data_IF_102779288263
#
_entry.id   IF_102779288263
#
_cell.length_a   1.000
_cell.length_b   1.000
_cell.length_c   1.000
_cell.angle_alpha   90.00
_cell.angle_beta   90.00
_cell.angle_gamma   90.00
#
_symmetry.space_group_name_H-M   'P 1'
#
loop_
_entity.id
_entity.type
_entity.pdbx_description
1 polymer ?
#
# COMPACT_ATOMS: atom_id res chain seq x y z
N UNK A 1 -19.25 5.76 -21.79
CA UNK A 1 -18.65 6.30 -21.10
C UNK A 1 -18.67 5.41 -19.88
N UNK A 2 -18.06 4.27 -19.65
CA UNK A 2 -17.84 3.52 -18.58
C UNK A 2 -17.11 4.00 -17.31
N UNK A 3 -18.29 4.37 -16.48
CA UNK A 3 -18.22 4.91 -15.29
C UNK A 3 -17.34 3.63 -14.47
N UNK A 4 -16.12 3.16 -14.08
CA UNK A 4 -15.13 2.57 -13.27
C UNK A 4 -15.57 2.73 -11.61
N UNK A 5 -16.63 2.40 -11.45
CA UNK A 5 -16.74 2.78 -9.87
C UNK A 5 -16.25 2.55 -8.64
N UNK A 6 -14.78 1.64 -9.13
CA UNK A 6 -13.80 1.52 -7.99
C UNK A 6 -12.44 1.86 -8.55
N UNK A 7 -12.59 2.89 -8.21
CA UNK A 7 -11.02 3.32 -9.15
C UNK A 7 -10.84 4.59 -8.17
N UNK A 8 -11.45 4.81 -6.93
CA UNK A 8 -10.87 6.06 -6.35
C UNK A 8 -9.87 6.37 -5.30
N UNK A 9 -10.44 5.52 -4.03
CA UNK A 9 -10.03 5.62 -2.64
C UNK A 9 -9.69 4.47 -2.22
N UNK A 10 -8.35 3.63 -2.32
CA UNK A 10 -8.38 1.95 -1.20
C UNK A 10 -8.02 2.19 0.03
N UNK A 11 -7.37 3.21 0.43
CA UNK A 11 -6.52 2.86 1.52
C UNK A 11 -6.73 4.01 2.73
N UNK A 12 -7.17 4.14 3.78
CA UNK A 12 -6.98 5.41 4.73
C UNK A 12 -6.33 5.13 6.13
N UNK A 13 -5.56 6.41 6.53
CA UNK A 13 -4.48 6.16 7.73
C UNK A 13 -5.23 7.53 8.16
N UNK A 14 -5.24 7.09 9.77
CA UNK A 14 -5.30 8.96 10.63
C UNK A 14 -4.43 8.90 11.49
N UNK A 15 -3.55 10.17 11.92
CA UNK A 15 -3.03 10.13 13.04
C UNK A 15 -3.58 9.43 14.45
N UNK A 16 -3.02 9.46 15.29
CA UNK A 16 -3.49 9.32 16.71
C UNK A 16 -3.92 10.22 17.17
N UNK A 17 -3.75 11.93 16.95
CA UNK A 17 -4.52 12.92 17.40
C UNK A 17 -5.85 13.02 16.75
N UNK A 18 -6.07 12.20 15.75
CA UNK A 18 -7.32 12.78 14.37
C UNK A 18 -6.52 14.44 13.95
N UNK A 19 -5.72 14.89 13.48
CA UNK A 19 -5.51 16.34 13.07
C UNK A 19 -5.23 15.67 11.71
N UNK A 20 -4.37 15.05 10.78
CA UNK A 20 -4.25 14.67 9.99
C UNK A 20 -4.88 13.23 9.28
N UNK A 21 -5.29 12.57 8.06
CA UNK A 21 -6.12 11.90 7.70
C UNK A 21 -5.46 11.63 6.24
N UNK A 22 -4.65 10.96 5.63
CA UNK A 22 -3.84 10.14 4.51
C UNK A 22 -4.53 9.05 3.92
N UNK A 23 -5.17 9.27 2.51
CA UNK A 23 -5.54 8.80 1.25
C UNK A 23 -4.62 8.23 -0.02
N UNK A 24 -5.00 6.84 0.07
CA UNK A 24 -4.29 6.36 -0.94
C UNK A 24 -5.11 6.29 -2.14
N UNK A 25 -4.74 6.25 -3.42
CA UNK A 25 -5.46 6.49 -4.92
C UNK A 25 -5.11 5.91 -5.43
N UNK A 26 -5.42 4.55 -6.07
CA UNK A 26 -4.95 3.24 -6.87
C UNK A 26 -5.11 3.83 -8.04
N UNK A 27 -6.18 4.37 -9.04
CA UNK A 27 -6.15 4.90 -9.96
C UNK A 27 -5.81 5.77 -10.78
N UNK A 28 -6.35 6.12 -12.17
CA UNK A 28 -6.40 6.91 -12.76
C UNK A 28 -5.84 8.45 -12.46
N UNK A 29 -5.35 8.90 -10.81
CA UNK A 29 -4.59 9.75 -10.71
C UNK A 29 -4.12 9.31 -9.15
N UNK A 30 -3.33 8.52 -9.23
CA UNK A 30 -2.40 7.31 -7.93
C UNK A 30 -1.47 8.50 -7.62
N UNK A 31 -1.50 8.53 -6.37
CA UNK A 31 -1.13 9.27 -5.28
C UNK A 31 -1.40 9.32 -3.90
N UNK A 32 -0.88 10.04 -3.18
CA UNK A 32 -1.53 10.34 -1.88
C UNK A 32 -1.94 11.42 -1.41
N UNK A 33 -3.34 11.46 -0.92
CA UNK A 33 -3.30 12.57 -0.37
C UNK A 33 -3.77 12.97 1.06
N UNK A 34 -3.74 13.83 1.92
CA UNK A 34 -3.86 14.66 2.90
C UNK A 34 -4.86 15.38 3.57
N UNK A 35 -5.78 15.66 4.40
CA UNK A 35 -6.69 16.26 4.91
C UNK A 35 -6.53 16.65 6.62
N UNK A 36 -6.84 17.78 6.35
CA UNK A 36 -6.34 18.34 7.73
C UNK A 36 -8.22 18.14 8.54
N UNK A 37 -7.75 17.93 10.04
CA UNK A 37 -8.91 18.29 10.70
C UNK A 37 -9.27 19.41 11.16
N UNK A 38 -10.75 20.12 10.34
CA UNK A 38 -10.75 21.65 10.65
C UNK A 38 -12.35 21.46 11.79
N UNK A 39 -12.21 21.59 12.97
CA UNK A 39 -13.39 21.54 13.98
C UNK A 39 -14.12 19.76 13.74
N UNK A 40 -15.06 19.80 12.91
CA UNK A 40 -15.76 18.22 12.69
C UNK A 40 -15.33 17.94 11.36
N UNK A 41 -14.57 18.48 10.47
CA UNK A 41 -15.10 18.13 9.23
C UNK A 41 -13.41 18.07 8.62
N UNK A 42 -13.25 16.89 7.65
CA UNK A 42 -12.10 16.95 6.85
C UNK A 42 -11.73 17.91 5.74
N UNK A 43 -10.68 18.77 5.70
CA UNK A 43 -10.56 19.65 4.38
C UNK A 43 -9.33 19.59 3.60
N UNK A 44 -9.15 20.16 2.87
CA UNK A 44 -7.86 20.37 2.04
C UNK A 44 -7.64 21.86 1.92
N UNK A 45 -6.49 21.97 3.09
CA UNK A 45 -5.98 22.97 2.86
C UNK A 45 -4.60 23.39 2.39
N UNK A 46 -4.84 24.28 1.74
CA UNK A 46 -3.51 24.77 0.35
C UNK A 46 -3.65 23.63 -0.80
N UNK A 47 -4.32 22.30 -0.76
CA UNK A 47 -4.48 21.40 -1.70
C UNK A 47 -4.36 20.63 -0.93
N UNK A 48 -4.97 19.03 -1.54
CA UNK A 48 -4.89 17.88 -1.17
C UNK A 48 -3.88 16.99 -1.26
N UNK A 49 -3.26 17.14 -2.63
CA UNK A 49 -2.32 16.78 -3.48
C UNK A 49 -1.16 16.28 -2.46
N UNK A 50 -0.54 15.40 -1.52
CA UNK A 50 0.62 15.28 -0.87
C UNK A 50 1.68 14.49 -1.81
N UNK A 51 1.40 13.97 -2.95
CA UNK A 51 2.34 13.15 -3.80
C UNK A 51 1.28 13.16 -4.78
N UNK A 52 1.50 12.95 -6.19
CA UNK A 52 1.03 12.42 -7.48
C UNK A 52 2.14 11.64 -7.79
N UNK A 53 2.03 10.31 -8.06
CA UNK A 53 2.81 9.50 -8.85
C UNK A 53 2.39 8.72 -10.18
N UNK A 54 2.34 9.26 -11.17
CA UNK A 54 1.79 8.82 -12.10
C UNK A 54 2.93 7.76 -13.14
N UNK A 55 3.99 7.38 -12.51
CA UNK A 55 4.99 6.78 -13.23
C UNK A 55 4.95 5.23 -13.44
N UNK A 56 5.54 4.87 -14.04
CA UNK A 56 5.78 3.47 -14.06
C UNK A 56 6.87 2.78 -12.79
N UNK A 57 6.73 1.63 -12.74
CA UNK A 57 7.89 0.82 -11.86
C UNK A 57 8.05 -0.47 -12.08
N UNK A 58 9.08 -0.88 -11.87
CA UNK A 58 9.39 -2.88 -12.37
C UNK A 58 8.57 -3.27 -10.96
N UNK A 59 8.54 -4.62 -11.82
CA UNK A 59 7.88 -5.87 -11.10
C UNK A 59 8.84 -6.32 -10.16
N UNK A 60 9.04 -6.87 -9.05
CA UNK A 60 9.73 -8.34 -8.75
C UNK A 60 10.02 -9.07 -10.16
N UNK A 61 11.42 -9.61 -9.94
CA UNK A 61 12.21 -10.06 -11.09
C UNK A 61 11.35 -11.43 -11.32
N UNK A 62 10.69 -11.97 -10.47
CA UNK A 62 9.95 -13.59 -10.76
C UNK A 62 8.57 -13.25 -11.60
N UNK A 63 8.32 -11.83 -12.05
CA UNK A 63 6.81 -11.46 -12.49
C UNK A 63 7.70 -10.70 -14.13
N UNK A 64 9.13 -10.88 -14.11
CA UNK A 64 9.32 -10.17 -15.45
C UNK A 64 10.10 -8.68 -15.14
N UNK A 65 10.46 -8.12 -16.49
CA UNK A 65 10.68 -6.60 -16.52
C UNK A 65 9.96 -6.16 -17.09
N UNK A 66 9.07 -6.04 -17.61
CA UNK A 66 7.87 -5.24 -18.46
C UNK A 66 7.47 -4.18 -17.15
N UNK A 67 7.84 -3.04 -17.06
CA UNK A 67 7.02 -1.54 -16.11
C UNK A 67 5.86 -1.72 -16.13
N UNK A 68 4.92 -1.85 -14.99
CA UNK A 68 3.81 -1.88 -14.56
C UNK A 68 3.59 -0.53 -14.11
N UNK A 69 2.83 0.20 -14.41
CA UNK A 69 2.11 1.87 -13.42
C UNK A 69 1.93 1.05 -11.74
N UNK A 70 2.67 2.27 -11.41
CA UNK A 70 2.63 2.48 -9.79
C UNK A 70 1.11 2.35 -9.19
N UNK A 71 0.92 1.83 -7.77
CA UNK A 71 -0.22 1.65 -7.47
C UNK A 71 -0.56 1.59 -5.85
N UNK A 72 -1.24 1.94 -5.57
CA UNK A 72 -0.85 2.28 -3.96
C UNK A 72 -2.69 2.23 -3.17
N UNK A 73 -2.49 0.82 -2.84
CA UNK A 73 -3.85 0.46 -2.12
C UNK A 73 -4.10 0.56 -1.18
N UNK A 74 -2.76 0.31 -0.13
CA UNK A 74 -3.39 0.40 1.29
C UNK A 74 -2.47 1.92 2.13
N UNK A 75 -2.94 2.44 3.23
CA UNK A 75 -2.07 2.88 4.39
C UNK A 75 -2.35 2.89 5.47
N UNK A 76 -1.40 3.23 6.18
CA UNK A 76 -1.06 3.09 7.76
C UNK A 76 -0.26 3.98 8.45
N UNK A 77 -0.45 4.06 9.48
CA UNK A 77 0.41 5.74 9.94
C UNK A 77 0.50 4.51 11.47
N UNK A 78 1.91 4.28 11.60
CA UNK A 78 2.32 3.89 12.86
C UNK A 78 3.66 4.52 13.59
N UNK A 79 3.99 4.98 14.39
CA UNK A 79 5.07 5.80 15.33
C UNK A 79 5.69 6.94 14.35
N UNK A 80 4.68 7.77 14.32
CA UNK A 80 5.19 9.08 13.11
C UNK A 80 5.47 8.74 12.10
N UNK A 81 4.95 7.70 11.54
CA UNK A 81 5.39 7.41 10.12
C UNK A 81 4.50 7.22 9.05
N UNK A 82 4.64 7.13 7.95
CA UNK A 82 3.55 6.89 6.99
C UNK A 82 3.74 5.73 6.23
N UNK A 83 2.96 4.47 5.56
CA UNK A 83 3.40 3.75 5.28
C UNK A 83 2.38 3.37 4.38
N UNK A 84 3.05 2.86 2.87
CA UNK A 84 1.85 2.36 1.74
C UNK A 84 2.35 0.84 1.23
N UNK A 85 1.26 0.52 1.03
CA UNK A 85 1.14 -0.94 0.39
C UNK A 85 1.39 -0.29 -1.08
N UNK A 86 1.99 -0.81 -1.91
CA UNK A 86 2.31 -0.94 -3.40
C UNK A 86 2.05 -2.27 -3.93
N UNK A 87 1.26 -2.62 -4.41
CA UNK A 87 0.67 -3.91 -4.22
C UNK A 87 1.43 -5.08 -6.00
N UNK A 88 1.88 -3.74 -6.77
CA UNK A 88 2.56 -4.34 -8.21
C UNK A 88 3.68 -4.69 -8.15
N UNK A 89 4.40 -3.87 -7.03
CA UNK A 89 5.65 -4.04 -6.57
C UNK A 89 6.00 -5.05 -5.74
N UNK A 90 4.89 -5.47 -5.16
CA UNK A 90 5.31 -6.37 -3.84
C UNK A 90 6.26 -5.80 -2.48
N UNK A 91 5.16 -4.52 -1.89
CA UNK A 91 6.13 -4.12 -1.03
C UNK A 91 5.35 -2.94 -0.18
N UNK A 92 5.92 -2.99 0.64
CA UNK A 92 5.49 -2.02 1.45
C UNK A 92 6.58 -0.85 1.93
N UNK A 93 6.58 0.89 1.82
CA UNK A 93 6.77 1.44 1.71
C UNK A 93 6.80 2.59 2.93
N UNK A 94 7.82 3.09 3.96
CA UNK A 94 7.90 4.12 4.79
C UNK A 94 8.02 5.33 3.85
N UNK A 95 7.17 6.05 4.32
CA UNK A 95 7.07 7.53 3.81
C UNK A 95 7.05 8.74 4.32
N UNK A 96 7.79 9.74 4.16
CA UNK A 96 7.48 11.11 4.85
C UNK A 96 5.56 11.53 5.06
N UNK A 97 4.89 11.83 5.95
CA UNK A 97 3.98 11.72 5.95
C UNK A 97 3.82 13.71 5.59
N UNK A 98 5.03 14.46 5.79
CA UNK A 98 4.57 15.82 5.24
C UNK A 98 4.81 15.75 3.68
N UNK A 99 5.52 15.08 3.06
CA UNK A 99 6.30 15.05 1.26
C UNK A 99 5.42 14.00 0.75
N UNK A 100 5.13 12.56 1.09
CA UNK A 100 5.13 11.50 0.87
C UNK A 100 6.32 11.02 0.26
N UNK A 101 6.98 11.42 0.04
CA UNK A 101 8.59 11.09 -0.46
C UNK A 101 9.11 9.68 0.18
N UNK A 102 9.78 8.70 -0.17
CA UNK A 102 9.81 7.42 -0.33
C UNK A 102 11.38 7.65 0.89
N UNK A 103 11.45 6.83 2.24
CA UNK A 103 12.55 7.04 2.90
C UNK A 103 13.00 4.91 3.12
N UNK A 104 12.06 4.47 2.91
CA UNK A 104 12.39 3.15 2.90
C UNK A 104 11.57 1.85 2.36
N UNK A 105 11.79 0.98 1.93
CA UNK A 105 11.01 0.19 1.40
C UNK A 105 10.93 -1.65 1.58
N UNK A 106 10.74 -2.24 2.22
CA UNK A 106 10.48 -3.85 2.49
C UNK A 106 9.80 -4.28 1.64
N UNK A 107 10.38 -5.35 0.58
CA UNK A 107 9.47 -6.05 -0.16
C UNK A 107 9.32 -7.48 0.67
N UNK A 108 8.24 -7.99 -0.05
CA UNK A 108 7.40 -9.61 0.68
C UNK A 108 7.44 -10.26 -1.08
N UNK A 109 7.90 -10.05 -1.82
CA UNK A 109 7.68 -10.70 -2.71
C UNK A 109 8.56 -12.38 -3.27
N UNK A 110 9.88 -12.39 -2.02
CA UNK A 110 10.22 -13.66 -2.22
C UNK A 110 9.11 -14.66 -1.59
N UNK A 111 8.00 -14.51 -0.55
CA UNK A 111 7.27 -15.36 0.43
C UNK A 111 6.11 -15.29 -0.96
N UNK A 112 5.24 -14.20 -0.89
CA UNK A 112 4.49 -14.14 -2.00
C UNK A 112 4.61 -14.91 -3.58
N UNK A 113 5.49 -14.81 -3.99
CA UNK A 113 6.07 -15.21 -5.31
C UNK A 113 6.23 -16.91 -5.32
N UNK A 114 6.46 -17.59 -3.85
CA UNK A 114 6.58 -19.02 -4.27
C UNK A 114 5.55 -19.55 -5.05
N UNK A 115 5.77 -20.91 -5.60
CA UNK A 115 5.06 -21.45 -6.75
C UNK A 115 3.84 -21.66 -5.94
N UNK A 116 3.52 -22.17 -4.84
CA UNK A 116 2.56 -22.28 -3.97
C UNK A 116 1.54 -21.24 -3.67
N UNK A 117 2.20 -20.10 -3.43
CA UNK A 117 1.41 -18.83 -2.74
C UNK A 117 1.08 -18.09 -3.63
N UNK A 118 1.90 -17.74 -5.23
CA UNK A 118 1.73 -16.56 -6.14
C UNK A 118 -0.25 -17.33 -6.29
N UNK A 119 -0.86 -16.12 -6.83
CA UNK A 119 -1.80 -16.25 -7.97
C UNK A 119 -1.71 -16.19 -9.34
N UNK A 120 -2.61 -16.81 -10.07
CA UNK A 120 -2.64 -16.83 -11.67
C UNK A 120 -2.12 -15.49 -12.09
N UNK A 121 -3.22 -14.40 -11.43
CA UNK A 121 -3.16 -13.51 -12.06
C UNK A 121 -2.18 -12.62 -10.32
N UNK A 122 -0.77 -12.52 -10.75
CA UNK A 122 0.04 -11.91 -9.19
C UNK A 122 -0.10 -10.10 -9.37
N UNK A 123 -0.85 -9.77 -9.90
CA UNK A 123 -0.81 -8.04 -9.73
C UNK A 123 -2.76 -7.70 -8.86
N UNK A 124 -2.38 -6.82 -8.21
CA UNK A 124 -3.28 -6.13 -7.53
C UNK A 124 -4.11 -7.32 -6.29
N UNK A 125 -3.39 -7.73 -5.82
CA UNK A 125 -4.15 -9.04 -4.76
C UNK A 125 -3.88 -8.25 -3.44
N UNK A 126 -2.61 -7.27 -2.89
CA UNK A 126 -2.41 -7.08 -1.82
C UNK A 126 -3.41 -5.53 -1.68
N UNK A 127 -4.29 -5.68 -0.81
CA UNK A 127 -5.30 -4.49 -0.41
C UNK A 127 -5.54 -4.32 0.63
N UNK A 128 -4.85 -4.14 1.92
CA UNK A 128 -5.02 -4.22 3.19
C UNK A 128 -3.64 -4.12 3.65
N UNK A 129 -3.63 -3.31 4.53
CA UNK A 129 -2.38 -3.18 5.33
C UNK A 129 -2.07 -2.58 7.13
N UNK A 130 -1.68 -3.70 7.79
CA UNK A 130 -1.80 -2.72 9.24
C UNK A 130 -0.70 -2.93 9.56
N UNK A 131 0.32 -1.69 10.29
CA UNK A 131 1.46 -2.05 10.45
C UNK A 131 1.58 -1.90 12.61
N UNK A 132 2.05 -2.65 13.04
CA UNK A 132 2.50 -2.40 14.49
C UNK A 132 3.67 -2.37 15.16
N UNK A 133 4.16 -2.49 16.36
CA UNK A 133 5.31 -2.70 17.07
C UNK A 133 6.16 -3.93 16.59
N UNK A 134 5.32 -5.19 15.93
CA UNK A 134 5.69 -6.53 16.06
C UNK A 134 5.68 -6.79 14.63
N UNK A 135 5.29 -6.41 13.78
CA UNK A 135 4.76 -5.79 11.96
C UNK A 135 4.45 -5.55 11.36
N UNK A 136 4.17 -6.17 10.71
CA UNK A 136 3.15 -5.87 8.98
C UNK A 136 2.35 -7.13 9.18
N UNK A 137 0.74 -6.91 8.80
CA UNK A 137 -0.27 -7.53 8.23
C UNK A 137 -0.77 -6.67 7.11
N UNK A 138 -0.73 -8.00 5.98
CA UNK A 138 -1.12 -7.57 4.48
C UNK A 138 -1.73 -8.56 4.15
N UNK A 139 -3.41 -7.96 4.44
CA UNK A 139 -4.65 -8.79 3.68
C UNK A 139 -4.52 -9.02 1.82
N UNK A 140 -5.13 -9.80 1.27
CA UNK A 140 -5.17 -10.41 0.26
C UNK A 140 -6.69 -10.61 -0.02
N UNK A 141 -7.01 -9.56 -1.44
CA UNK A 141 -8.54 -9.94 -2.39
C UNK A 141 -7.66 -10.83 -3.17
N UNK A 142 -8.14 -12.07 -3.44
CA UNK A 142 -7.78 -12.90 -4.59
C UNK A 142 -9.27 -12.79 -5.51
N UNK A 143 -10.09 -11.91 -5.49
CA UNK A 143 -10.60 -11.86 -6.46
C UNK A 143 -11.73 -13.64 -6.97
N UNK A 144 -11.46 -14.20 -6.02
CA UNK A 144 -12.32 -15.77 -5.92
C UNK A 144 -11.14 -17.22 -7.01
N UNK A 145 -9.75 -16.27 -7.19
CA UNK A 145 -8.91 -17.27 -7.73
C UNK A 145 -8.15 -18.17 -6.59
N UNK A 146 -7.73 -18.96 -6.97
CA UNK A 146 -6.38 -20.13 -6.52
C UNK A 146 -5.40 -19.63 -6.53
N UNK A 147 -4.25 -20.25 -5.42
CA UNK A 147 -2.97 -19.98 -5.26
C UNK A 147 -2.72 -21.42 -6.30
N UNK A 148 -1.22 -21.05 -6.11
CA UNK A 148 -0.49 -22.54 -6.53
C UNK A 148 -0.98 -23.71 -6.07
N UNK A 149 -1.23 -23.84 -4.49
CA UNK A 149 -1.53 -24.76 -4.11
C UNK A 149 -2.87 -25.09 -3.82
N UNK A 150 -3.77 -24.49 -4.55
CA UNK A 150 -4.95 -25.10 -4.78
C UNK A 150 -6.21 -24.33 -3.90
N UNK A 151 -5.33 -23.41 -3.23
CA UNK A 151 -6.40 -23.01 -2.13
C UNK A 151 -7.17 -21.57 -2.50
N UNK A 152 -8.28 -21.50 -2.22
CA UNK A 152 -8.75 -20.20 -2.92
C UNK A 152 -9.28 -19.38 -1.47
N UNK A 153 -9.23 -19.21 -0.25
CA UNK A 153 -9.32 -18.73 0.60
C UNK A 153 -8.48 -17.25 0.80
N UNK A 154 -9.01 -15.99 0.49
CA UNK A 154 -8.10 -15.07 0.74
C UNK A 154 -7.64 -15.38 1.85
N UNK A 155 -6.26 -14.75 2.17
CA UNK A 155 -4.99 -14.76 2.92
C UNK A 155 -4.69 -13.67 3.66
N UNK A 156 -4.00 -13.26 4.85
CA UNK A 156 -3.84 -12.49 5.89
C UNK A 156 -2.16 -12.66 6.00
N UNK A 157 -0.84 -12.28 5.49
CA UNK A 157 -0.01 -12.56 5.71
C UNK A 157 0.61 -11.76 6.75
N UNK A 158 1.56 -12.07 7.84
CA UNK A 158 2.01 -11.71 8.80
C UNK A 158 3.59 -11.52 9.09
N UNK A 159 4.40 -10.38 8.57
CA UNK A 159 5.53 -10.14 8.75
C UNK A 159 5.98 -9.29 9.54
N UNK A 160 7.05 -9.79 10.40
CA UNK A 160 7.84 -9.66 11.28
C UNK A 160 8.24 -8.32 11.03
N UNK A 161 8.48 -7.09 12.33
CA UNK A 161 9.39 -5.92 11.77
C UNK A 161 10.56 -6.23 11.79
N UNK A 162 11.06 -5.17 10.89
CA UNK A 162 12.88 -5.43 10.92
C UNK A 162 13.43 -5.10 11.53
N UNK A 163 14.63 -5.76 12.06
CA UNK A 163 15.81 -5.57 12.79
C UNK A 163 15.94 -3.64 13.06
N UNK A 164 16.00 -3.27 14.43
CA UNK A 164 15.50 -2.38 14.81
C UNK A 164 14.06 -1.46 14.47
N UNK A 165 13.45 -2.12 14.17
CA UNK A 165 12.05 -1.83 14.15
C UNK A 165 11.84 -0.80 12.67
N UNK A 166 10.46 -0.10 12.69
CA UNK A 166 10.13 0.69 11.67
C UNK A 166 10.51 1.71 11.45
N UNK A 167 11.35 2.37 12.85
CA UNK A 167 11.75 3.54 12.63
C UNK A 167 13.59 3.72 12.02
N UNK A 168 13.86 2.34 11.92
CA UNK A 168 15.72 2.54 11.79
C UNK A 168 15.87 2.86 10.39
N UNK A 169 17.20 3.93 10.60
CA UNK A 169 17.91 4.27 9.42
C UNK A 169 17.78 3.11 8.46
N UNK A 170 18.18 3.50 7.39
CA UNK A 170 18.57 2.64 6.22
C UNK A 170 20.24 2.71 6.69
#
# INVERSE_FOLDING_TARGET
>A
MLWHFNALFEGIAVDPKAERMWIAAERERRGLLVLHRQQSSWQCTGGCVLMADGGDQLPPAALGDAPLPKSFSAVAFFADNLFVLEPSAYRVCRRSPATGAVERCWSFAEEALTEARRYAEPYGNAEALWIDAEGAWIGVDNNGKARGDGEKRPIVWRFAAPDGGWGAKP
#
